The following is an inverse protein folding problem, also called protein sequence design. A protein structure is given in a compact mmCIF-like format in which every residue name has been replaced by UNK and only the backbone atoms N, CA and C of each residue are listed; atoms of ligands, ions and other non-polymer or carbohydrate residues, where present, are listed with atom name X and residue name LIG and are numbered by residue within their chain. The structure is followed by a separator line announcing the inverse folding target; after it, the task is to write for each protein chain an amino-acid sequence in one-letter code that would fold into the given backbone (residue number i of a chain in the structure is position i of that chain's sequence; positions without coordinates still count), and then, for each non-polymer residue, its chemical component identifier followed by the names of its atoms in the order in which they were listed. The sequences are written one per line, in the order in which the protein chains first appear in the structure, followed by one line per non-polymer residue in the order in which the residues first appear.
data_IF_446047736493
#
_entry.id   IF_446047736493
#
_cell.length_a   1.000
_cell.length_b   1.000
_cell.length_c   1.000
_cell.angle_alpha   90.00
_cell.angle_beta   90.00
_cell.angle_gamma   90.00
#
_symmetry.space_group_name_H-M   'P 1'
#
loop_
_entity.id
_entity.type
_entity.pdbx_description
1 polymer ?
#
# COMPACT_ATOMS: atom_id res chain seq x y z
N UNK A 1 -25.92 -7.35 -31.91
CA UNK A 1 -24.75 -7.16 -31.35
C UNK A 1 -23.62 -7.40 -29.93
N UNK A 2 -24.00 -8.66 -29.70
CA UNK A 2 -22.92 -9.03 -28.82
C UNK A 2 -22.19 -8.40 -28.07
N UNK A 3 -22.50 -7.33 -27.11
CA UNK A 3 -21.11 -6.91 -26.16
C UNK A 3 -20.17 -7.82 -25.56
N UNK A 4 -18.95 -8.04 -25.89
CA UNK A 4 -17.97 -8.91 -25.87
C UNK A 4 -17.60 -8.56 -24.13
N UNK A 5 -17.50 -8.56 -23.10
CA UNK A 5 -17.41 -8.29 -21.82
C UNK A 5 -15.74 -8.02 -21.90
N UNK A 6 -15.88 -6.48 -21.34
CA UNK A 6 -14.72 -5.85 -21.04
C UNK A 6 -13.79 -6.72 -20.10
N UNK A 7 -13.10 -7.39 -20.49
CA UNK A 7 -11.68 -8.07 -19.34
C UNK A 7 -11.57 -6.79 -18.65
N UNK A 8 -11.86 -7.13 -17.08
CA UNK A 8 -11.37 -6.84 -15.73
C UNK A 8 -10.32 -7.26 -15.39
N UNK A 9 -9.18 -6.80 -15.40
CA UNK A 9 -7.87 -7.52 -14.98
C UNK A 9 -7.58 -6.46 -13.66
N UNK A 10 -6.64 -7.14 -12.23
CA UNK A 10 -6.48 -6.80 -11.63
C UNK A 10 -4.68 -6.92 -11.74
N UNK A 11 -4.64 -6.07 -11.34
CA UNK A 11 -2.93 -5.72 -11.10
C UNK A 11 -2.05 -5.45 -9.91
N UNK A 12 -1.40 -6.45 -9.06
CA UNK A 12 -0.59 -5.65 -7.71
C UNK A 12 0.26 -4.54 -8.52
N UNK A 13 0.55 -3.34 -7.53
CA UNK A 13 1.51 -2.63 -7.90
C UNK A 13 2.44 -2.09 -6.88
N UNK A 14 3.54 -2.01 -6.95
CA UNK A 14 4.93 -2.19 -6.46
C UNK A 14 5.03 -0.65 -6.45
N UNK A 15 6.09 -0.13 -5.02
CA UNK A 15 6.57 0.99 -4.87
C UNK A 15 5.92 2.18 -4.72
N UNK A 16 4.48 2.16 -4.46
CA UNK A 16 3.92 3.14 -4.46
C UNK A 16 3.63 3.54 -3.14
N UNK A 17 4.28 4.70 -2.92
CA UNK A 17 4.50 5.42 -1.37
C UNK A 17 3.68 6.25 -0.86
N UNK A 18 2.81 7.26 -1.87
CA UNK A 18 2.08 8.43 -1.39
C UNK A 18 1.30 8.78 -2.39
N UNK A 19 -0.07 9.01 -1.84
CA UNK A 19 -1.36 8.93 -3.30
C UNK A 19 -0.84 10.32 -4.57
N UNK A 20 0.14 10.94 -4.54
CA UNK A 20 0.59 11.12 -5.62
C UNK A 20 0.80 9.98 -6.53
N UNK A 21 1.11 9.08 -5.99
CA UNK A 21 2.14 7.71 -6.69
C UNK A 21 0.60 7.05 -7.56
N UNK A 22 -0.46 7.30 -6.93
CA UNK A 22 -2.18 6.59 -7.24
C UNK A 22 -2.01 7.45 -8.84
N UNK A 23 -2.12 8.80 -8.83
CA UNK A 23 -2.83 9.70 -9.73
C UNK A 23 -1.48 9.47 -10.85
N UNK A 24 -0.33 9.29 -10.52
CA UNK A 24 0.60 9.24 -11.61
C UNK A 24 0.26 7.77 -12.33
N UNK A 25 0.18 6.37 -11.53
CA UNK A 25 -0.35 5.35 -12.30
C UNK A 25 -1.62 5.38 -12.63
N UNK A 26 -2.82 6.04 -12.30
CA UNK A 26 -3.73 5.67 -12.58
C UNK A 26 -4.40 6.81 -14.00
N UNK A 27 -3.23 8.00 -14.00
CA UNK A 27 -2.96 8.49 -15.32
C UNK A 27 -2.25 7.88 -16.38
N UNK A 28 -1.34 7.27 -16.45
CA UNK A 28 -0.93 6.04 -16.90
C UNK A 28 -1.31 5.44 -17.71
N UNK A 29 -1.91 4.41 -16.84
CA UNK A 29 -3.01 3.08 -17.23
C UNK A 29 -3.99 3.70 -17.65
N UNK A 30 -4.88 4.78 -17.51
CA UNK A 30 -5.74 5.67 -18.70
C UNK A 30 -5.24 5.65 -19.56
N UNK A 31 -4.27 6.34 -19.68
CA UNK A 31 -3.56 6.58 -21.29
C UNK A 31 -3.18 5.31 -22.22
N UNK A 32 -3.38 3.87 -21.64
CA UNK A 32 -2.48 2.77 -22.33
C UNK A 32 -3.84 2.94 -23.42
N UNK A 33 -3.02 2.30 -24.11
CA UNK A 33 -3.91 1.79 -25.89
C UNK A 33 -5.49 1.04 -25.19
N UNK A 34 -6.02 1.00 -25.62
CA UNK A 34 -7.29 -0.43 -25.12
C UNK A 34 -7.61 -0.04 -23.49
N UNK A 35 -7.60 1.12 -22.79
CA UNK A 35 -8.21 0.74 -21.69
C UNK A 35 -9.31 1.63 -21.76
N UNK A 36 -10.37 1.23 -21.22
CA UNK A 36 -12.01 1.94 -21.14
C UNK A 36 -11.67 2.91 -19.74
N UNK A 37 -11.42 2.02 -18.73
CA UNK A 37 -11.20 2.62 -17.17
C UNK A 37 -10.27 2.27 -16.60
N UNK A 38 -9.81 2.72 -15.94
CA UNK A 38 -8.56 2.32 -14.62
C UNK A 38 -9.05 2.71 -13.34
N UNK A 39 -8.72 2.21 -12.37
CA UNK A 39 -8.59 2.99 -10.95
C UNK A 39 -7.72 1.99 -10.14
N UNK A 40 -7.08 2.90 -9.35
CA UNK A 40 -5.63 1.95 -8.70
C UNK A 40 -6.07 2.53 -7.08
N UNK A 41 -6.39 1.43 -6.47
CA UNK A 41 -6.26 1.74 -4.89
C UNK A 41 -5.14 1.65 -3.95
N UNK A 42 -4.83 2.56 -3.32
CA UNK A 42 -3.58 3.14 -2.76
C UNK A 42 -3.44 2.08 -1.28
N UNK A 43 -4.63 1.78 -0.88
CA UNK A 43 -4.56 1.26 0.67
C UNK A 43 -4.51 -0.71 -0.13
N UNK A 44 -4.90 -0.56 -1.20
CA UNK A 44 -4.89 -2.39 -1.01
C UNK A 44 -3.43 -2.46 -1.86
N UNK A 45 -3.06 -1.18 -2.80
CA UNK A 45 -1.82 -1.33 -4.18
C UNK A 45 -2.13 -2.47 -4.76
N UNK A 46 -3.50 -2.01 -5.19
CA UNK A 46 -4.10 -2.60 -6.73
C UNK A 46 -4.18 -1.73 -7.85
N UNK A 47 -4.46 -2.37 -9.07
CA UNK A 47 -4.88 -1.31 -9.86
C UNK A 47 -5.98 -2.50 -10.63
N UNK A 48 -7.40 -1.98 -10.84
CA UNK A 48 -8.30 -2.34 -11.53
C UNK A 48 -8.42 -1.91 -12.84
N UNK A 49 -8.21 -2.17 -13.86
CA UNK A 49 -8.05 -1.73 -15.08
C UNK A 49 -9.28 -2.72 -15.74
N UNK A 50 -10.05 -2.05 -17.14
CA UNK A 50 -11.10 -2.70 -17.62
C UNK A 50 -10.55 -2.34 -18.99
N UNK A 51 -10.63 -3.55 -20.47
CA UNK A 51 -10.23 -2.75 -21.31
C UNK A 51 -9.79 -4.05 -22.09
N UNK A 52 -9.63 -3.77 -23.56
CA UNK A 52 -8.80 -4.44 -24.49
C UNK A 52 -7.45 -4.53 -24.39
N UNK A 53 -6.97 -4.36 -23.56
CA UNK A 53 -5.55 -4.51 -23.64
C UNK A 53 -4.59 -5.38 -23.00
N UNK A 54 -3.36 -5.46 -23.64
CA UNK A 54 -2.74 -7.02 -23.16
C UNK A 54 -1.32 -6.46 -21.88
N UNK A 55 -1.90 -7.46 -20.49
CA UNK A 55 -1.31 -7.33 -19.51
C UNK A 55 0.39 -6.79 -19.83
N UNK A 56 1.51 -7.27 -20.77
CA UNK A 56 2.38 -6.51 -20.69
C UNK A 56 2.31 -5.20 -21.46
N UNK A 57 1.33 -4.41 -21.75
CA UNK A 57 1.35 -3.15 -22.29
C UNK A 57 0.95 -2.55 -21.01
N UNK A 58 -0.13 -3.31 -20.37
CA UNK A 58 -0.09 -2.12 -18.47
C UNK A 58 0.79 -2.64 -17.83
N UNK A 59 1.90 -3.49 -17.59
CA UNK A 59 2.62 -3.05 -17.08
C UNK A 59 3.88 -2.35 -17.03
N UNK A 60 3.89 -2.21 -18.49
CA UNK A 60 4.67 -1.09 -19.08
C UNK A 60 4.73 -0.09 -18.83
N UNK A 61 3.32 0.03 -19.25
CA UNK A 61 1.95 1.61 -18.33
C UNK A 61 2.84 1.80 -17.06
N UNK A 62 2.32 0.89 -16.01
CA UNK A 62 3.01 1.80 -14.87
C UNK A 62 4.71 1.64 -14.42
N UNK A 63 5.62 0.84 -15.20
CA UNK A 63 7.36 0.90 -15.50
C UNK A 63 6.97 2.17 -15.88
N UNK A 64 6.83 3.09 -16.84
CA UNK A 64 7.24 3.84 -17.49
C UNK A 64 6.52 5.92 -16.87
N UNK A 65 5.86 4.91 -15.96
CA UNK A 65 5.19 5.90 -14.93
C UNK A 65 6.19 5.74 -13.57
N UNK A 66 7.20 4.99 -13.79
CA UNK A 66 8.12 4.37 -12.21
C UNK A 66 7.89 3.77 -10.89
N UNK A 67 6.89 2.46 -11.51
CA UNK A 67 6.75 2.00 -10.54
C UNK A 67 6.67 0.45 -11.31
N UNK A 68 6.27 -0.65 -10.20
CA UNK A 68 6.39 -1.80 -11.13
C UNK A 68 4.92 -2.52 -10.59
N UNK A 69 4.33 -3.42 -11.59
CA UNK A 69 3.36 -4.23 -11.56
C UNK A 69 3.47 -6.00 -11.48
N UNK A 70 2.39 -6.69 -11.43
CA UNK A 70 2.32 -8.03 -11.81
C UNK A 70 0.55 -7.85 -11.63
N UNK A 71 0.41 -9.26 -12.40
CA UNK A 71 -0.91 -9.57 -12.30
C UNK A 71 -1.52 -10.35 -11.00
N UNK A 72 -2.51 -9.79 -10.58
CA UNK A 72 -3.08 -10.75 -9.93
C UNK A 72 -3.95 -12.13 -10.06
N UNK A 73 -3.79 -13.07 -9.82
CA UNK A 73 -3.94 -14.19 -9.56
C UNK A 73 -4.57 -15.15 -8.33
N UNK A 74 -5.16 -15.40 -7.55
CA UNK A 74 -5.93 -16.47 -6.87
C UNK A 74 -5.10 -16.11 -5.72
N UNK A 75 -6.39 -16.22 -4.07
CA UNK A 75 -5.95 -16.76 -3.14
C UNK A 75 -4.31 -16.20 -2.29
N UNK A 76 -3.72 -17.14 -3.14
CA UNK A 76 -2.12 -17.63 -3.13
C UNK A 76 -1.18 -16.14 -3.13
N UNK A 77 -1.75 -15.09 -3.83
CA UNK A 77 -0.81 -14.00 -3.94
C UNK A 77 -1.82 -13.34 -2.85
N UNK A 78 -2.71 -13.59 -2.13
CA UNK A 78 -3.20 -13.06 -0.74
C UNK A 78 -2.11 -12.83 0.86
N UNK A 79 -1.25 -14.28 0.50
CA UNK A 79 -0.55 -14.78 1.84
C UNK A 79 0.83 -14.09 1.38
N UNK A 80 1.37 -14.06 -0.08
CA UNK A 80 2.38 -13.08 -0.13
C UNK A 80 2.56 -11.78 -0.51
N UNK A 81 1.17 -11.09 -0.48
CA UNK A 81 1.12 -9.61 -0.22
C UNK A 81 0.91 -9.34 1.21
N UNK A 82 0.20 -10.37 2.32
CA UNK A 82 1.05 -9.93 3.66
C UNK A 82 2.20 -10.43 4.20
N UNK A 83 3.04 -10.99 4.03
CA UNK A 83 3.94 -11.21 4.13
C UNK A 83 4.84 -9.95 3.33
N UNK A 84 4.79 -9.64 2.12
CA UNK A 84 5.36 -8.17 1.37
C UNK A 84 5.34 -7.02 2.66
N UNK A 85 4.04 -6.85 2.95
CA UNK A 85 3.55 -5.89 3.97
C UNK A 85 3.59 -6.04 4.79
N UNK A 86 4.12 -6.91 5.34
CA UNK A 86 5.15 -7.24 7.08
C UNK A 86 6.19 -6.74 6.99
N UNK A 87 7.33 -7.63 5.68
CA UNK A 87 8.38 -6.78 5.54
C UNK A 87 8.61 -5.27 5.29
N UNK A 88 7.65 -4.89 4.52
CA UNK A 88 7.91 -3.43 4.10
C UNK A 88 8.03 -2.55 5.86
N UNK A 89 6.55 -3.01 6.80
CA UNK A 89 6.57 -2.36 8.13
C UNK A 89 7.97 -2.93 8.86
N UNK A 90 8.26 -3.99 8.91
CA UNK A 90 9.88 -4.27 9.89
C UNK A 90 10.77 -3.32 8.58
N UNK A 91 11.29 -3.35 7.82
CA UNK A 91 12.31 -2.40 7.19
C UNK A 91 12.03 -1.34 7.31
N UNK A 92 10.78 -0.38 7.51
CA UNK A 92 10.30 1.06 8.19
C UNK A 92 10.84 1.06 9.27
N UNK A 93 10.29 0.29 10.64
CA UNK A 93 11.06 0.28 11.64
C UNK A 93 12.38 -0.11 11.91
N UNK A 94 13.03 -1.22 11.03
CA UNK A 94 14.24 -0.83 11.27
C UNK A 94 15.46 0.58 11.12
N UNK A 95 14.77 1.45 9.69
CA UNK A 95 15.18 2.36 9.05
C UNK A 95 15.05 3.13 10.37
N UNK A 96 13.62 3.52 10.89
CA UNK A 96 13.78 4.21 12.11
C UNK A 96 14.60 4.23 13.20
N UNK A 97 15.15 2.98 13.61
CA UNK A 97 16.04 2.68 14.69
C UNK A 97 17.19 2.63 14.40
N UNK A 98 17.71 2.43 13.01
CA UNK A 98 19.01 2.73 12.63
C UNK A 98 19.38 4.36 12.51
N UNK A 99 18.17 5.23 12.05
CA UNK A 99 18.17 6.81 12.01
C UNK A 99 18.26 7.11 13.46
N UNK A 100 17.20 6.40 14.36
CA UNK A 100 17.30 6.82 15.60
C UNK A 100 18.19 7.03 16.89
N UNK A 101 18.78 5.99 16.19
CA UNK A 101 20.10 5.31 17.11
C UNK A 101 21.02 6.49 16.83
N UNK A 102 21.40 7.18 15.59
CA UNK A 102 22.53 8.26 15.28
C UNK A 102 21.99 9.32 15.79
N UNK A 103 20.78 9.69 15.26
CA UNK A 103 20.06 11.13 15.63
C UNK A 103 20.05 11.90 17.10
N UNK A 104 19.25 10.55 17.97
CA UNK A 104 18.68 11.14 19.65
C UNK A 104 20.38 11.23 20.06
N UNK A 105 21.31 10.31 20.01
CA UNK A 105 22.03 10.98 21.24
C UNK A 105 23.03 11.64 20.41
N UNK A 106 23.16 11.88 19.35
CA UNK A 106 23.71 13.34 18.64
C UNK A 106 22.87 14.84 19.49
N UNK A 107 22.18 14.59 18.97
CA UNK A 107 21.08 15.78 19.85
C UNK A 107 20.61 15.82 20.98
N UNK A 108 21.15 14.68 21.98
CA UNK A 108 20.96 15.24 23.38
C UNK A 108 22.18 15.68 23.61
N UNK A 109 23.70 15.35 23.09
CA UNK A 109 25.03 15.46 23.69
C UNK A 109 25.07 16.68 22.53
N UNK A 110 25.10 17.55 21.83
CA UNK A 110 24.71 18.87 21.24
C UNK A 110 24.06 19.78 22.28
N UNK A 111 22.59 19.74 22.37
CA UNK A 111 22.08 20.08 23.67
C UNK A 111 22.40 20.49 25.24
N UNK A 112 23.39 19.24 25.43
CA UNK A 112 24.13 19.11 26.69
C UNK A 112 25.64 19.76 26.52
N UNK A 113 25.78 20.09 25.11
CA UNK A 113 27.05 20.91 25.35
C UNK A 113 28.30 20.43 24.96
N UNK A 114 28.00 18.89 25.39
CA UNK A 114 28.82 17.64 25.11
C UNK A 114 30.33 17.34 24.04
N UNK A 115 29.61 18.20 23.03
CA UNK A 115 30.64 17.76 21.71
C UNK A 115 31.63 18.65 21.37
N UNK A 116 32.47 18.39 20.64
CA UNK A 116 33.81 19.30 20.61
C UNK A 116 33.13 20.75 19.73
N UNK A 117 33.88 21.84 19.70
CA UNK A 117 33.95 22.95 19.67
C UNK A 117 34.22 23.13 17.64
N UNK A 118 33.97 23.21 16.51
CA UNK A 118 33.87 22.79 14.85
C UNK A 118 35.20 22.92 14.81
N UNK A 119 35.39 24.71 15.31
CA UNK A 119 36.61 25.40 15.03
C UNK A 119 37.80 24.71 15.84
N UNK A 120 37.80 24.13 16.64
CA UNK A 120 38.83 23.06 16.83
C UNK A 120 39.52 21.95 15.88
N UNK A 121 40.74 21.85 15.73
CA UNK A 121 41.16 20.86 14.71
C UNK A 121 40.50 19.41 15.26
N UNK A 122 40.52 18.84 16.40
CA UNK A 122 40.04 17.63 16.97
C UNK A 122 38.39 17.82 16.65
N UNK A 123 37.69 18.99 16.90
CA UNK A 123 36.33 18.71 16.41
C UNK A 123 36.10 18.63 14.90
N UNK A 124 36.60 19.19 14.33
CA UNK A 124 36.62 19.41 12.70
C UNK A 124 36.77 17.65 12.23
N UNK A 125 37.57 16.93 12.63
CA UNK A 125 37.46 15.55 12.74
C UNK A 125 36.68 14.80 13.11
N UNK A 126 35.87 15.14 13.97
CA UNK A 126 34.92 14.55 14.94
C UNK A 126 33.77 14.76 14.25
N UNK A 127 33.08 15.99 13.35
CA UNK A 127 32.20 16.64 13.10
C UNK A 127 32.73 16.05 11.36
N UNK A 128 33.47 15.96 11.05
CA UNK A 128 33.52 14.88 9.39
C UNK A 128 33.44 13.72 9.64
N UNK A 129 33.91 13.11 10.79
CA UNK A 129 33.25 11.30 10.79
C UNK A 129 32.36 11.51 11.04
N UNK A 130 31.57 12.17 11.82
CA UNK A 130 29.83 12.10 12.50
C UNK A 130 28.82 12.86 10.82
N UNK A 131 29.41 13.43 10.07
CA UNK A 131 28.89 13.81 8.88
C UNK A 131 29.01 12.52 7.64
N UNK A 132 30.26 11.82 7.82
CA UNK A 132 30.30 10.49 7.30
C UNK A 132 29.34 9.26 7.61
N UNK A 133 29.42 9.37 8.48
CA UNK A 133 28.33 8.32 9.86
C UNK A 133 26.83 8.94 9.05
N UNK A 134 26.58 9.81 9.35
CA UNK A 134 25.43 10.60 8.68
C UNK A 134 25.24 10.21 7.16
N UNK A 135 26.27 10.44 6.26
CA UNK A 135 25.64 10.19 5.18
C UNK A 135 25.68 8.54 4.98
N UNK A 136 26.45 7.91 5.75
CA UNK A 136 25.65 6.45 5.49
C UNK A 136 24.71 5.93 5.98
N UNK A 137 23.94 6.63 7.66
CA UNK A 137 22.85 6.34 7.35
C UNK A 137 21.69 7.23 7.13
N UNK A 138 21.45 8.56 6.39
CA UNK A 138 20.33 8.92 5.25
C UNK A 138 20.83 8.28 3.75
N UNK A 139 22.03 7.04 3.60
CA UNK A 139 21.98 6.57 2.36
C UNK A 139 20.70 4.50 2.42
N UNK A 140 21.50 4.50 3.99
CA UNK A 140 20.75 3.21 4.57
C UNK A 140 19.33 3.59 5.11
N UNK A 141 18.57 4.62 5.62
CA UNK A 141 17.59 4.57 6.49
C UNK A 141 16.60 5.81 5.10
N UNK A 142 17.15 6.53 4.55
CA UNK A 142 16.57 7.38 3.64
C UNK A 142 16.51 7.32 2.11
N UNK A 143 17.14 6.17 1.75
CA UNK A 143 17.96 5.90 0.10
C UNK A 143 16.74 6.41 -0.38
N UNK A 144 15.63 5.53 -0.20
CA UNK A 144 14.09 5.50 -0.96
C UNK A 144 13.32 6.82 -1.34
N UNK A 145 13.92 8.10 -0.50
CA UNK A 145 13.34 8.62 -0.56
C UNK A 145 13.94 9.75 -1.46
N UNK A 146 15.48 9.99 -1.85
CA UNK A 146 16.05 10.27 -3.13
C UNK A 146 16.04 9.56 -4.26
N UNK A 147 15.73 8.47 -3.96
CA UNK A 147 15.58 7.61 -5.57
C UNK A 147 13.66 8.38 -6.36
N UNK A 148 13.00 8.31 -5.40
CA UNK A 148 11.70 9.18 -5.35
C UNK A 148 11.73 10.48 -5.79
N UNK A 149 12.18 11.49 -4.98
CA UNK A 149 12.53 12.86 -5.57
C UNK A 149 12.87 12.45 -6.79
N UNK A 150 14.13 12.06 -6.98
CA UNK A 150 14.65 11.87 -8.29
C UNK A 150 13.76 11.41 -9.18
N UNK A 151 12.82 10.70 -9.18
CA UNK A 151 11.95 10.37 -10.33
C UNK A 151 10.78 11.84 -10.63
N UNK A 152 10.29 11.90 -9.20
CA UNK A 152 9.26 13.03 -9.18
C UNK A 152 9.99 14.40 -10.02
N UNK A 153 10.77 14.55 -9.90
CA UNK A 153 11.80 15.40 -10.66
C UNK A 153 12.20 15.63 -11.93
N UNK A 154 12.00 14.07 -12.46
CA UNK A 154 11.96 13.67 -13.95
C UNK A 154 10.44 13.94 -14.38
N UNK A 155 9.69 13.55 -13.88
CA UNK A 155 8.23 13.68 -13.91
C UNK A 155 7.80 15.17 -13.82
N UNK A 156 8.37 16.66 -13.51
CA UNK A 156 8.07 17.88 -12.96
C UNK A 156 6.92 17.73 -12.02
N UNK A 157 7.03 16.85 -11.12
CA UNK A 157 5.88 16.94 -9.92
C UNK A 157 7.25 17.15 -8.58
N UNK A 158 6.06 17.58 -7.68
CA UNK A 158 7.04 18.02 -5.98
C UNK A 158 6.16 17.07 -5.32
N UNK A 159 6.60 16.09 -4.32
CA UNK A 159 5.76 15.37 -3.79
C UNK A 159 6.44 15.79 -1.79
N UNK A 160 6.07 14.57 -1.23
CA UNK A 160 6.78 14.92 0.28
C UNK A 160 8.72 14.07 0.07
N UNK A 161 8.36 13.24 -0.75
CA UNK A 161 9.79 12.70 -0.67
C UNK A 161 10.84 13.93 -1.31
N UNK A 162 10.64 14.89 -1.99
CA UNK A 162 10.80 16.08 -2.65
C UNK A 162 11.24 16.89 -1.60
N UNK A 163 10.52 17.58 -0.55
CA UNK A 163 10.79 18.25 0.53
C UNK A 163 12.11 17.64 1.69
N UNK A 164 11.86 16.28 1.80
CA UNK A 164 12.22 15.37 2.49
C UNK A 164 13.89 15.37 2.09
N UNK A 165 14.12 15.08 0.81
CA UNK A 165 15.38 14.77 0.02
C UNK A 165 15.98 16.38 -0.44
N UNK A 166 15.59 17.46 -0.54
CA UNK A 166 15.54 18.61 -0.45
C UNK A 166 16.32 19.41 1.25
N UNK A 167 15.66 18.96 1.99
CA UNK A 167 15.76 19.38 3.51
C UNK A 167 16.99 18.88 4.36
N UNK A 168 16.43 17.73 4.32
CA UNK A 168 18.33 16.83 4.63
C UNK A 168 19.16 16.35 3.59
N UNK A 169 19.13 16.72 2.56
CA UNK A 169 20.19 17.22 1.75
C UNK A 169 21.16 18.33 1.97
N UNK A 170 20.12 19.59 1.83
CA UNK A 170 20.49 21.17 2.06
C UNK A 170 21.48 20.49 3.74
N UNK A 171 20.58 20.35 4.74
CA UNK A 171 21.23 20.56 6.48
C UNK A 171 22.77 19.75 6.18
N UNK A 172 22.51 18.44 5.63
CA UNK A 172 23.96 17.61 5.51
C UNK A 172 25.17 18.39 4.34
N UNK A 173 25.25 18.95 3.66
CA UNK A 173 25.79 19.35 2.47
C UNK A 173 26.50 21.04 3.45
N UNK A 174 25.25 21.51 3.63
CA UNK A 174 25.49 22.40 4.89
C UNK A 174 26.60 21.92 5.69
N UNK A 175 26.38 21.13 6.50
CA UNK A 175 26.88 20.66 7.92
C UNK A 175 28.59 19.85 7.59
N UNK A 176 29.04 19.92 5.95
CA UNK A 176 29.74 18.99 5.55
C UNK A 176 30.86 20.27 5.39
N UNK A 177 30.07 21.48 4.48
CA UNK A 177 30.69 22.66 4.13
C UNK A 177 31.69 23.50 5.13
N UNK A 178 30.19 23.11 6.23
CA UNK A 178 30.97 24.17 7.47
C UNK A 178 32.35 23.22 8.39
N UNK A 179 32.20 22.05 8.38
CA UNK A 179 32.94 20.90 8.68
C UNK A 179 34.60 21.06 7.97
N UNK A 180 34.15 20.93 6.76
CA UNK A 180 35.15 20.92 6.00
C UNK A 180 36.56 22.36 5.52
N UNK A 181 35.22 23.11 6.32
CA UNK A 181 35.94 25.15 5.68
C UNK A 181 35.40 25.65 6.88
N UNK A 182 35.82 25.65 7.86
CA UNK A 182 35.27 26.54 9.43
C UNK A 182 35.19 27.77 9.08
N UNK A 183 35.82 27.82 8.47
CA UNK A 183 36.24 30.04 8.08
C UNK A 183 35.82 30.41 6.65
N UNK A 184 35.18 29.58 6.11
CA UNK A 184 33.77 30.19 5.19
C UNK A 184 32.67 30.92 5.36
N UNK A 185 32.37 30.73 6.74
CA UNK A 185 30.67 31.04 7.88
C UNK A 185 31.66 31.83 9.12
N UNK A 186 30.86 32.92 9.27
CA UNK A 186 31.02 33.57 10.70
C UNK A 186 31.02 33.03 11.73
N UNK A 187 31.45 33.03 12.58
CA UNK A 187 31.63 32.14 13.73
C UNK A 187 30.25 32.07 14.23
N UNK A 188 29.29 32.66 14.46
CA UNK A 188 27.59 32.95 14.83
C UNK A 188 26.96 31.55 13.83
N UNK A 189 27.72 31.27 13.07
CA UNK A 189 26.89 30.00 11.44
C UNK A 189 28.06 28.87 11.72
N UNK A 190 28.79 28.47 12.90
CA UNK A 190 29.43 27.68 12.67
C UNK A 190 28.57 26.42 13.53
N UNK A 191 27.75 25.74 12.96
CA UNK A 191 27.09 24.93 13.94
C UNK A 191 26.54 24.09 13.05
N UNK A 192 26.34 22.31 13.14
CA UNK A 192 26.68 21.64 12.45
C UNK A 192 24.74 20.91 12.56
N UNK A 193 24.23 20.62 11.23
CA UNK A 193 22.73 20.20 11.25
C UNK A 193 22.71 18.62 10.99
N UNK A 194 23.99 17.47 11.48
CA UNK A 194 24.29 16.44 11.18
C UNK A 194 22.36 15.66 11.65
N UNK A 195 22.21 15.76 13.04
CA UNK A 195 21.48 15.28 13.89
C UNK A 195 19.76 15.76 13.31
N UNK A 196 19.71 16.63 12.85
CA UNK A 196 18.25 17.46 12.42
C UNK A 196 18.40 16.32 10.99
N UNK A 197 19.11 16.21 10.32
CA UNK A 197 18.51 15.76 8.58
C UNK A 197 18.33 14.15 9.04
N UNK A 198 19.11 12.99 10.20
CA UNK A 198 18.62 11.86 10.44
C UNK A 198 17.74 11.67 11.17
N UNK A 199 17.09 12.81 11.89
CA UNK A 199 15.88 13.17 13.13
C UNK A 199 14.98 12.86 12.04
N UNK A 200 14.83 13.82 11.35
CA UNK A 200 13.72 14.39 10.19
C UNK A 200 13.96 12.78 9.35
N UNK A 201 14.70 12.03 8.99
CA UNK A 201 14.60 10.89 8.32
C UNK A 201 13.66 9.74 9.21
N UNK A 202 14.39 9.53 10.37
CA UNK A 202 13.97 8.76 11.30
C UNK A 202 12.40 9.12 11.94
N UNK A 203 12.21 10.37 11.98
CA UNK A 203 10.85 10.49 12.09
C UNK A 203 9.84 10.18 11.19
N UNK A 204 9.90 10.15 10.09
CA UNK A 204 9.29 10.09 8.78
C UNK A 204 8.96 8.88 8.81
N UNK A 205 10.17 8.00 8.80
CA UNK A 205 9.81 6.50 9.12
C UNK A 205 9.48 5.75 9.85
N UNK A 206 9.26 6.61 11.16
CA UNK A 206 8.12 6.43 12.34
C UNK A 206 6.99 6.34 11.45
N UNK A 207 6.49 7.30 11.25
CA UNK A 207 4.91 7.95 10.54
C UNK A 207 4.37 7.20 9.89
N UNK A 208 5.50 6.92 8.39
CA UNK A 208 5.13 5.42 7.64
C UNK A 208 4.92 4.44 8.06
N UNK A 209 5.42 4.14 9.20
CA UNK A 209 5.57 3.10 9.77
C UNK A 209 3.99 2.54 10.55
N UNK A 210 3.88 3.65 11.86
CA UNK A 210 2.56 4.05 12.01
C UNK A 210 1.27 4.15 11.23
N UNK A 211 1.39 4.55 10.13
CA UNK A 211 0.47 4.73 8.59
C UNK A 211 0.34 3.12 8.50
N UNK A 212 1.26 2.73 7.93
CA UNK A 212 1.26 1.47 7.83
C UNK A 212 0.56 0.63 8.58
N UNK A 213 0.78 0.42 10.12
CA UNK A 213 0.32 -0.14 10.80
C UNK A 213 -1.02 -0.10 10.82
N UNK A 214 -1.48 1.17 10.66
CA UNK A 214 -2.68 1.65 11.08
C UNK A 214 -3.97 1.19 9.69
N UNK A 215 -3.28 1.05 8.62
CA UNK A 215 -4.19 0.58 7.44
C UNK A 215 -4.04 -0.79 7.73
N UNK A 216 -2.68 -2.01 7.75
CA UNK A 216 -3.12 -2.97 8.35
C UNK A 216 -4.10 -3.61 8.95
N UNK A 217 -4.36 -3.15 9.88
CA UNK A 217 -5.33 -3.41 10.94
C UNK A 217 -6.60 -3.26 9.81
N UNK A 218 -6.87 -2.31 9.53
CA UNK A 218 -8.37 -1.57 9.11
C UNK A 218 -8.44 -3.28 7.60
N UNK A 219 -7.58 -3.39 7.02
CA UNK A 219 -7.23 -4.59 5.58
C UNK A 219 -7.85 -5.86 6.23
N UNK A 220 -6.90 -6.07 7.73
CA UNK A 220 -7.23 -7.35 8.11
C UNK A 220 -8.94 -7.96 9.02
N UNK A 221 -9.48 -6.58 9.33
CA UNK A 221 -11.09 -7.05 9.73
C UNK A 221 -11.69 -7.39 8.32
N UNK A 222 -11.58 -6.35 7.43
CA UNK A 222 -11.95 -7.21 5.85
C UNK A 222 -11.98 -8.58 5.66
N UNK A 223 -10.55 -8.88 5.20
CA UNK A 223 -9.86 -10.26 5.45
C UNK A 223 -10.69 -11.30 6.18
N UNK A 224 -11.26 -11.00 7.39
CA UNK A 224 -11.63 -12.08 8.29
C UNK A 224 -13.22 -12.36 7.80
N UNK A 225 -13.63 -11.12 6.78
CA UNK A 225 -15.22 -11.88 6.64
C UNK A 225 -14.81 -12.21 5.02
N UNK A 226 -13.76 -12.41 4.81
CA UNK A 226 -13.71 -13.39 3.20
C UNK A 226 -13.34 -15.02 3.35
N UNK A 227 -12.29 -14.82 5.06
CA UNK A 227 -12.21 -16.12 5.78
C UNK A 227 -13.08 -17.33 5.91
N UNK A 228 -14.13 -16.32 5.62
CA UNK A 228 -15.83 -17.19 6.07
C UNK A 228 -15.97 -18.22 4.78
N UNK A 229 -15.31 -18.39 3.78
CA UNK A 229 -15.41 -19.52 2.16
C UNK A 229 -14.81 -20.67 2.52
N UNK A 230 -15.88 -21.58 2.71
CA UNK A 230 -14.94 -22.92 2.22
C UNK A 230 -14.23 -23.12 0.86
N UNK A 231 -12.98 -23.66 1.56
CA UNK A 231 -12.16 -23.63 0.29
C UNK A 231 -12.46 -25.36 -0.49
N UNK A 232 -12.90 -25.82 0.05
CA UNK A 232 -13.46 -27.62 -0.28
C UNK A 232 -15.19 -27.22 -0.40
N UNK A 233 -15.40 -28.21 -1.29
CA UNK A 233 -16.70 -28.61 -1.50
C UNK A 233 -17.03 -30.03 -1.55
N UNK A 234 -17.68 -31.15 -1.36
CA UNK A 234 -17.86 -32.25 -1.33
C UNK A 234 -18.93 -32.27 -2.90
N UNK A 235 -18.12 -33.34 -4.17
CA UNK A 235 -18.52 -33.47 -5.00
C UNK A 235 -18.98 -34.73 -5.23
N UNK A 236 -20.16 -34.92 -5.87
CA UNK A 236 -21.30 -36.64 -6.15
C UNK A 236 -21.02 -36.20 -7.40
N UNK A 237 -20.27 -37.65 -7.51
CA UNK A 237 -20.69 -38.55 -8.95
C UNK A 237 -20.61 -39.68 -9.14
N UNK A 238 -22.22 -39.99 -9.33
CA UNK A 238 -22.54 -41.32 -8.95
C UNK A 238 -22.88 -41.74 -7.81
N UNK A 239 -22.19 -42.89 -7.15
CA UNK A 239 -22.21 -43.36 -5.58
C UNK A 239 -20.96 -43.14 -4.93
N UNK A 240 -20.29 -42.09 -5.73
CA UNK A 240 -18.79 -41.63 -4.82
C UNK A 240 -18.84 -40.04 -4.86
N UNK A 241 -18.54 -39.73 -3.68
CA UNK A 241 -18.20 -38.74 -2.35
C UNK A 241 -16.74 -38.25 -2.84
N UNK A 242 -16.80 -37.00 -3.32
CA UNK A 242 -14.55 -36.76 -3.44
C UNK A 242 -14.83 -35.16 -3.03
N UNK A 243 -14.08 -34.97 -2.02
CA UNK A 243 -13.85 -33.57 -1.71
C UNK A 243 -12.78 -32.72 -2.41
N UNK A 244 -13.62 -31.48 -3.15
CA UNK A 244 -12.40 -30.93 -4.61
C UNK A 244 -12.63 -29.50 -3.90
N UNK A 245 -11.26 -28.88 -4.33
CA UNK A 245 -11.23 -27.14 -4.14
C UNK A 245 -12.23 -26.81 -4.89
N UNK A 246 -13.12 -25.63 -3.87
CA UNK A 246 -13.93 -24.91 -4.24
C UNK A 246 -14.03 -24.32 -5.95
N UNK A 247 -12.67 -23.91 -6.34
CA UNK A 247 -12.22 -23.63 -7.54
C UNK A 247 -12.41 -24.59 -8.54
N UNK A 248 -12.19 -25.54 -8.63
CA UNK A 248 -12.88 -26.56 -9.41
C UNK A 248 -14.27 -26.62 -10.01
N UNK A 249 -14.49 -26.50 -9.21
CA UNK A 249 -16.48 -26.72 -9.43
C UNK A 249 -16.68 -26.13 -10.62
N UNK A 250 -17.61 -26.80 -11.42
CA UNK A 250 -18.78 -26.00 -12.15
C UNK A 250 -19.74 -25.98 -12.30
N UNK A 251 -20.16 -25.30 -12.83
CA UNK A 251 -22.17 -24.93 -12.77
C UNK A 251 -22.72 -26.46 -13.63
N UNK A 252 -23.79 -26.77 -12.55
CA UNK A 252 -24.85 -28.10 -12.96
C UNK A 252 -23.31 -29.08 -11.81
N UNK A 253 -22.47 -28.89 -11.47
CA UNK A 253 -22.02 -30.29 -10.20
C UNK A 253 -23.27 -30.40 -9.07
N UNK A 254 -22.76 -31.91 -8.73
CA UNK A 254 -24.20 -32.35 -7.44
C UNK A 254 -22.89 -31.62 -6.08
N UNK A 255 -23.62 -31.42 -5.31
CA UNK A 255 -22.75 -31.68 -3.83
C UNK A 255 -23.42 -31.60 -3.02
N UNK A 256 -23.08 -32.16 -2.08
CA UNK A 256 -23.49 -32.76 -0.87
C UNK A 256 -23.21 -31.92 0.22
N UNK A 257 -23.80 -31.24 0.98
CA UNK A 257 -23.83 -30.61 2.16
C UNK A 257 -24.63 -31.40 3.50
N UNK A 258 -23.50 -31.88 4.81
CA UNK A 258 -24.22 -32.37 5.75
C UNK A 258 -24.47 -31.21 7.00
N UNK A 259 -25.28 -31.62 7.83
CA UNK A 259 -25.49 -30.62 9.29
C UNK A 259 -24.23 -30.21 9.35
N UNK A 260 -24.04 -28.93 10.23
CA UNK A 260 -22.99 -27.98 10.35
C UNK A 260 -21.81 -27.78 9.19
N UNK A 261 -22.43 -28.16 8.11
CA UNK A 261 -21.80 -27.43 7.24
C UNK A 261 -21.85 -26.23 6.27
N UNK A 262 -20.81 -25.34 5.87
CA UNK A 262 -20.97 -24.25 5.28
C UNK A 262 -21.41 -24.71 3.65
N UNK A 263 -22.56 -24.16 2.55
CA UNK A 263 -23.04 -23.79 1.88
C UNK A 263 -22.01 -23.53 0.96
N UNK A 264 -21.04 -24.05 0.01
CA UNK A 264 -19.47 -23.83 -0.66
C UNK A 264 -20.17 -22.99 -1.85
N UNK A 265 -21.15 -22.69 -2.52
CA UNK A 265 -21.63 -22.11 -3.87
C UNK A 265 -23.25 -21.86 -4.23
N UNK A 266 -23.31 -21.12 -4.54
CA UNK A 266 -24.92 -20.86 -5.00
C UNK A 266 -25.18 -22.50 -5.72
N UNK A 267 -26.71 -22.38 -5.57
CA UNK A 267 -27.19 -23.41 -6.44
C UNK A 267 -28.83 -23.69 -5.59
N UNK A 268 -29.45 -24.85 -6.07
CA UNK A 268 -30.53 -25.74 -6.24
C UNK A 268 -30.30 -26.63 -5.74
N UNK A 269 -31.45 -26.89 -4.39
CA UNK A 269 -31.57 -28.54 -3.81
C UNK A 269 -32.35 -29.42 -4.94
N UNK A 270 -31.86 -30.58 -4.77
CA UNK A 270 -32.41 -32.00 -6.15
C UNK A 270 -32.71 -33.09 -5.21
N UNK A 271 -32.18 -33.27 -3.93
CA UNK A 271 -32.55 -34.13 -2.84
C UNK A 271 -32.45 -33.90 -1.50
N UNK A 272 -33.19 -33.75 -1.09
CA UNK A 272 -33.22 -33.89 0.69
C UNK A 272 -33.76 -32.73 1.20
N UNK A 273 -33.82 -32.47 2.42
CA UNK A 273 -33.93 -31.19 3.16
C UNK A 273 -33.39 -30.93 4.37
N UNK A 274 -33.52 -29.72 4.75
CA UNK A 274 -32.60 -29.22 5.55
C UNK A 274 -33.30 -27.79 6.18
N UNK A 275 -32.57 -27.33 7.16
CA UNK A 275 -32.31 -25.80 7.83
C UNK A 275 -31.34 -24.95 7.52
N UNK A 276 -31.77 -23.84 6.87
CA UNK A 276 -30.35 -23.12 6.58
C UNK A 276 -30.40 -22.09 7.39
N UNK A 277 -28.91 -21.29 7.86
CA UNK A 277 -29.05 -20.23 8.92
C UNK A 277 -28.45 -19.38 7.43
N UNK A 278 -28.85 -18.56 7.16
CA UNK A 278 -28.72 -17.36 5.99
C UNK A 278 -28.72 -16.10 6.83
N UNK A 279 -28.19 -15.84 8.20
CA UNK A 279 -27.86 -14.66 9.16
C UNK A 279 -27.17 -13.77 8.80
N UNK A 280 -26.00 -14.55 8.20
CA UNK A 280 -24.56 -13.71 7.63
C UNK A 280 -25.04 -13.27 6.33
N UNK A 281 -25.52 -13.21 5.16
CA UNK A 281 -26.31 -12.59 4.27
C UNK A 281 -26.73 -11.87 4.24
N UNK A 282 -28.65 -12.10 5.07
CA UNK A 282 -29.84 -11.55 4.66
C UNK A 282 -30.13 -10.78 5.76
N UNK A 283 -29.24 -10.80 6.94
CA UNK A 283 -29.58 -9.88 8.31
C UNK A 283 -30.62 -10.70 8.78
N UNK A 284 -31.44 -11.67 8.70
CA UNK A 284 -32.89 -12.51 9.07
C UNK A 284 -32.03 -13.66 9.84
N UNK A 285 -32.85 -13.43 11.18
CA UNK A 285 -32.23 -14.41 12.57
C UNK A 285 -32.47 -15.67 12.57
N UNK A 286 -33.70 -16.21 11.79
CA UNK A 286 -34.50 -17.35 11.70
C UNK A 286 -33.82 -18.64 10.38
N UNK A 287 -33.51 -19.50 11.12
CA UNK A 287 -33.38 -20.16 9.97
C UNK A 287 -34.39 -20.47 9.16
N UNK A 288 -34.21 -20.84 7.50
CA UNK A 288 -35.49 -20.82 6.30
C UNK A 288 -35.13 -22.07 5.93
N UNK A 289 -36.24 -22.87 6.11
CA UNK A 289 -36.45 -24.26 5.67
C UNK A 289 -36.25 -24.30 4.05
N UNK A 290 -35.10 -25.01 3.81
CA UNK A 290 -35.16 -25.91 2.21
C UNK A 290 -35.73 -26.89 1.57
N UNK A 291 -36.02 -27.13 0.67
CA UNK A 291 -36.45 -28.83 0.09
C UNK A 291 -36.44 -28.54 -1.31
N UNK A 292 -36.75 -29.58 -1.95
CA UNK A 292 -36.33 -29.90 -3.15
C UNK A 292 -37.06 -28.41 -4.17
N UNK A 293 -36.41 -28.06 -5.15
CA UNK A 293 -36.24 -26.77 -5.83
C UNK A 293 -35.95 -25.57 -4.96
N UNK A 294 -35.78 -25.43 -3.78
CA UNK A 294 -35.40 -24.22 -3.31
C UNK A 294 -34.09 -24.15 -3.78
N UNK A 295 -34.16 -22.30 -3.87
CA UNK A 295 -32.24 -21.80 -4.25
C UNK A 295 -31.84 -22.28 -2.50
N UNK A 296 -30.33 -21.88 -2.72
CA UNK A 296 -29.53 -21.91 -1.87
C UNK A 296 -28.08 -21.07 -2.39
N UNK A 297 -27.67 -20.60 -0.87
CA UNK A 297 -26.94 -19.21 -0.95
C UNK A 297 -25.27 -19.70 -0.75
N UNK A 298 -24.27 -19.47 -1.28
CA UNK A 298 -22.90 -19.87 -1.18
C UNK A 298 -22.70 -18.91 0.57
N UNK A 299 -22.31 -19.11 1.81
CA UNK A 299 -21.79 -18.94 2.40
C UNK A 299 -22.93 -19.44 3.60
N UNK A 300 -23.97 -19.64 3.32
CA UNK A 300 -25.31 -19.71 4.26
C UNK A 300 -24.28 -21.22 5.55
N UNK A 301 -24.97 -21.11 6.65
CA UNK A 301 -24.72 -22.21 7.22
C UNK A 301 -26.07 -23.40 7.50
N UNK A 302 -25.81 -24.68 7.10
CA UNK A 302 -26.15 -25.83 6.96
C UNK A 302 -26.86 -26.10 8.85
N UNK A 303 -27.84 -26.21 8.75
CA UNK A 303 -28.16 -26.14 10.55
C UNK A 303 -28.76 -28.17 10.86
N UNK A 304 -29.74 -28.35 10.25
CA UNK A 304 -30.56 -29.84 10.52
C UNK A 304 -30.61 -30.20 9.21
N UNK A 305 -29.89 -31.50 8.76
CA UNK A 305 -30.62 -31.98 7.36
C UNK A 305 -29.16 -32.25 6.62
N UNK A 306 -29.44 -33.30 6.02
CA UNK A 306 -28.34 -33.18 5.13
C UNK A 306 -28.77 -33.09 3.22
N UNK A 307 -28.56 -32.74 2.27
CA UNK A 307 -29.29 -32.48 0.69
C UNK A 307 -27.75 -32.76 0.04
N UNK A 308 -28.56 -33.08 -1.03
CA UNK A 308 -27.91 -32.64 -2.22
C UNK A 308 -28.53 -31.61 -3.43
N UNK A 309 -27.42 -30.63 -4.15
CA UNK A 309 -28.28 -29.61 -4.32
C UNK A 309 -27.16 -29.17 -5.62
N UNK A 310 -27.54 -29.23 -6.74
CA UNK A 310 -26.81 -28.39 -8.18
C UNK A 310 -26.44 -27.26 -8.03
N UNK A 311 -25.37 -26.80 -8.54
CA UNK A 311 -24.77 -25.84 -8.38
C UNK A 311 -25.34 -24.85 -9.72
N UNK A 312 -25.31 -23.66 -9.22
CA UNK A 312 -26.03 -22.70 -10.67
C UNK A 312 -25.07 -21.31 -10.65
N UNK A 313 -24.73 -21.03 -9.92
CA UNK A 313 -23.53 -19.98 -9.85
C UNK A 313 -21.93 -20.47 -8.98
N UNK A 314 -20.69 -20.13 -9.82
CA UNK A 314 -19.89 -20.73 -9.19
C UNK A 314 -18.61 -19.73 -8.88
N UNK A 315 -17.60 -19.36 -7.84
CA UNK A 315 -16.16 -18.79 -8.11
C UNK A 315 -16.97 -16.94 -7.92
N UNK A 316 -16.22 -16.62 -8.95
CA UNK A 316 -17.16 -14.99 -8.84
C UNK A 316 -18.43 -14.55 -9.47
N UNK A 317 -19.16 -15.83 -9.85
CA UNK A 317 -20.70 -15.40 -9.90
C UNK A 317 -21.51 -15.65 -8.79
N UNK A 318 -20.80 -15.94 -7.77
CA UNK A 318 -21.70 -16.41 -6.37
C UNK A 318 -22.14 -14.62 -6.03
N UNK A 319 -23.41 -15.29 -5.26
CA UNK A 319 -24.14 -13.62 -4.73
C UNK A 319 -22.84 -12.86 -3.40
N UNK A 320 -22.50 -14.35 -2.71
CA UNK A 320 -21.37 -13.24 -1.73
C UNK A 320 -20.24 -13.30 -2.82
N UNK A 321 -19.35 -13.68 -3.80
CA UNK A 321 -18.86 -13.19 -4.29
C UNK A 321 -18.92 -11.01 -5.03
N UNK A 322 -20.33 -11.41 -5.10
CA UNK A 322 -20.91 -10.04 -5.67
C UNK A 322 -20.92 -9.14 -4.86
N UNK A 323 -21.80 -9.76 -3.52
CA UNK A 323 -21.39 -8.59 -2.15
C UNK A 323 -19.86 -8.25 -1.94
N UNK A 324 -19.28 -8.78 -1.92
CA UNK A 324 -17.88 -8.29 -1.48
C UNK A 324 -16.83 -7.69 -2.42
N UNK A 325 -17.63 -8.11 -3.76
CA UNK A 325 -17.22 -6.79 -5.14
C UNK A 325 -17.41 -6.00 -4.87
N UNK A 326 -19.23 -5.43 -4.55
CA UNK A 326 -19.31 -3.95 -4.24
C UNK A 326 -19.00 -3.70 -3.46
N UNK A 327 -18.75 -4.39 -1.39
CA UNK A 327 -18.28 -3.58 -0.85
C UNK A 327 -16.52 -3.21 -1.23
N UNK A 328 -16.11 -3.90 -1.73
CA UNK A 328 -14.40 -3.29 -2.29
C UNK A 328 -14.61 -2.17 -3.01
N UNK A 329 -15.45 -2.64 -3.99
CA UNK A 329 -15.87 -1.10 -5.15
C UNK A 329 -16.14 0.14 -4.45
N UNK A 330 -16.88 0.02 -3.00
CA UNK A 330 -17.58 0.98 -2.04
C UNK A 330 -16.59 1.51 -1.65
N UNK A 331 -15.56 0.90 -0.83
CA UNK A 331 -14.13 1.10 -0.15
C UNK A 331 -13.25 1.37 -1.00
N UNK A 332 -13.08 1.34 -2.40
CA UNK A 332 -12.11 1.90 -3.20
C UNK A 332 -12.39 3.18 -3.33
N UNK A 333 -13.48 3.51 -3.11
CA UNK A 333 -13.55 5.16 -3.32
C UNK A 333 -12.96 5.45 -2.44
N UNK A 334 -11.75 5.95 -3.06
CA UNK A 334 -10.73 7.01 -2.26
C UNK A 334 -11.21 8.00 -1.17
N UNK A 335 -10.15 7.87 -0.34
CA UNK A 335 -10.14 8.61 0.67
C UNK A 335 -10.16 10.08 1.17
N UNK A 336 -10.72 10.56 0.92
CA UNK A 336 -10.86 12.06 0.58
C UNK A 336 -9.43 12.75 1.35
N UNK A 337 -9.18 12.24 2.58
CA UNK A 337 -8.04 13.01 3.30
C UNK A 337 -6.53 12.75 2.78
N UNK A 338 -6.28 11.48 2.59
CA UNK A 338 -4.93 11.31 1.91
C UNK A 338 -4.88 12.03 0.43
N UNK A 339 -5.43 12.87 0.04
CA UNK A 339 -5.48 13.74 -0.78
C UNK A 339 -5.08 15.18 -0.77
N UNK A 340 -5.47 15.89 0.08
CA UNK A 340 -5.16 16.87 1.10
C UNK A 340 -3.75 16.99 0.97
N UNK A 341 -2.92 15.77 2.24
CA UNK A 341 -1.73 16.16 2.13
C UNK A 341 -0.42 16.13 0.91
N UNK A 342 -1.05 15.21 -0.01
CA UNK A 342 0.09 15.32 -0.78
C UNK A 342 -0.13 16.93 -1.85
N UNK A 343 -1.55 16.89 -2.10
CA UNK A 343 -2.35 18.62 -2.23
C UNK A 343 -0.99 19.71 -1.56
N UNK A 344 -0.86 19.50 -0.16
CA UNK A 344 -0.32 20.83 0.11
C UNK A 344 0.93 20.73 0.20
N UNK A 345 1.37 19.23 0.12
CA UNK A 345 3.12 19.42 -0.33
C UNK A 345 3.48 19.94 -2.29
N UNK A 346 2.37 19.60 -2.55
CA UNK A 346 2.64 19.84 -4.07
C UNK A 346 2.70 21.44 -3.94
N UNK A 347 1.77 22.14 -3.65
CA UNK A 347 2.10 23.76 -3.26
C UNK A 347 2.84 24.35 -2.47
N UNK A 348 2.92 23.78 -0.92
CA UNK A 348 4.02 23.82 0.22
C UNK A 348 5.46 23.80 -0.65
N UNK A 349 6.20 22.99 -1.35
CA UNK A 349 7.58 22.50 -1.60
C UNK A 349 8.05 23.83 -2.41
N UNK A 350 7.10 23.91 -3.90
CA UNK A 350 8.07 25.04 -4.77
C UNK A 350 7.89 26.62 -3.64
N UNK A 351 6.45 26.58 -2.96
CA UNK A 351 6.61 27.94 -2.22
C UNK A 351 7.35 28.41 -1.51
N UNK A 352 8.33 27.09 -0.76
CA UNK A 352 8.91 27.38 0.19
C UNK A 352 10.25 27.43 -0.43
N UNK A 353 10.62 26.53 -1.94
CA UNK A 353 11.89 26.76 -2.27
C UNK A 353 11.97 28.58 -2.89
N UNK A 354 10.85 28.66 -3.81
CA UNK A 354 10.83 30.50 -3.90
C UNK A 354 11.22 31.17 -3.04
N UNK A 355 10.83 31.07 -1.80
CA UNK A 355 10.84 31.92 -0.43
C UNK A 355 12.26 31.70 -0.47
N UNK A 356 12.94 30.67 -0.41
CA UNK A 356 14.64 30.36 -0.05
C UNK A 356 15.44 31.10 -0.93
N UNK A 357 14.77 31.04 -1.99
CA UNK A 357 15.83 31.88 -3.40
C UNK A 357 15.40 32.97 -3.11
N UNK A 358 14.10 34.16 -3.20
CA UNK A 358 14.10 34.97 -2.83
C UNK A 358 14.74 35.61 -1.33
N UNK A 359 14.77 35.32 -0.58
CA UNK A 359 15.63 35.33 0.88
C UNK A 359 16.57 35.50 0.43
N UNK A 360 17.98 34.62 -0.01
CA UNK A 360 19.03 34.39 -0.21
C UNK A 360 19.32 35.55 -1.20
N UNK A 361 18.67 35.52 -2.12
CA UNK A 361 18.81 36.66 -3.29
C UNK A 361 18.38 37.98 -2.21
N UNK A 362 18.15 38.15 -1.35
CA UNK A 362 17.78 39.85 -0.81
C UNK A 362 18.67 40.00 0.16
N UNK A 363 18.84 38.93 0.62
CA UNK A 363 20.34 38.95 1.47
C UNK A 363 21.64 39.31 1.36
N UNK A 364 21.80 38.35 -0.31
CA UNK A 364 23.09 38.67 -1.06
C UNK A 364 23.06 40.21 -1.64
N UNK A 365 21.98 40.96 -1.83
CA UNK A 365 22.14 42.12 -2.91
C UNK A 365 21.84 43.39 -1.77
N UNK A 366 21.69 42.94 -0.45
CA UNK A 366 20.75 44.15 0.27
C UNK A 366 21.32 44.25 1.87
N UNK A 367 21.90 43.10 2.02
CA UNK A 367 22.59 42.25 3.62
C UNK A 367 23.42 43.05 4.05
N UNK A 368 23.91 43.65 5.34
CA UNK A 368 24.59 44.38 5.73
C UNK A 368 25.93 43.55 6.09
N UNK A 369 26.86 44.51 5.47
CA UNK A 369 28.48 43.97 5.19
C UNK A 369 28.77 43.97 6.44
#
# INVERSE_FOLDING_TARGET
MTMSPLLSRRLAVTGMSCAGCVAAVENALRNAPGVTTANVNFAERTAQVSGDTPLATLIQAVRDAGYDASELRDAAAEAERDAAEQAHYRRLIRNTVVAGALAAPLMIAEMAGWLPVLATSRGQVFWIGIGLLTLAAMMYSGGHFFTGAWKQFRHHNANMDTLITLGTGAAWFYSMLVALFPTSVPSLAQHAYFEAAVMIIALINLGSALETRARGKASAAIQRLLGLQPKTARLVEGDQERDVPIETLQPGALIRVRPGEKIPVDGEVISGQSTVDESMLTGEPLPVAKQVGDPVTGGAFNKVGAFLFRATRVGEDTVLAHIVASVRQAQNSKPPIGRLADRVASVFVPSVLIIAVLTALTWFNFGPE
#
